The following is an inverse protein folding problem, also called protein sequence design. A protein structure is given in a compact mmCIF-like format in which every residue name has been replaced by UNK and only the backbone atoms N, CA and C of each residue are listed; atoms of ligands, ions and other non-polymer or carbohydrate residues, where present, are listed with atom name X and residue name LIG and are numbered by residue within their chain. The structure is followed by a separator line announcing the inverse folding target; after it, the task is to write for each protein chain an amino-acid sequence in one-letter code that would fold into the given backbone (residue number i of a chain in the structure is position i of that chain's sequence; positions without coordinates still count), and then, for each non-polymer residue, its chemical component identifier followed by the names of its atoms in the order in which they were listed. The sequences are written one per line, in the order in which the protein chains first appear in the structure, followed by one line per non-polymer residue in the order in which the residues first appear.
data_IF_454200286895
#
_entry.id   IF_454200286895
#
_cell.length_a   1.000
_cell.length_b   1.000
_cell.length_c   1.000
_cell.angle_alpha   90.00
_cell.angle_beta   90.00
_cell.angle_gamma   90.00
#
_symmetry.space_group_name_H-M   'P 1'
#
loop_
_entity.id
_entity.type
_entity.pdbx_description
1 polymer ?
#
# COMPACT_ATOMS: atom_id res chain seq x y z
N UNK A 1 -19.39 -22.65 -1.15
CA UNK A 1 -18.13 -22.85 -2.35
C UNK A 1 -18.20 -21.37 -2.73
N UNK A 2 -16.95 -20.40 -2.85
CA UNK A 2 -17.62 -19.34 -3.31
C UNK A 2 -15.32 -19.13 -3.95
N UNK A 3 -15.60 -19.67 -5.27
CA UNK A 3 -13.89 -19.55 -6.08
C UNK A 3 -13.57 -18.65 -6.16
N UNK A 4 -12.40 -17.51 -5.44
CA UNK A 4 -11.79 -16.75 -5.71
C UNK A 4 -10.67 -16.63 -6.73
N UNK A 5 -11.13 -16.70 -7.77
CA UNK A 5 -10.10 -16.41 -8.84
C UNK A 5 -9.43 -14.97 -9.19
N UNK A 6 -8.09 -15.16 -8.35
CA UNK A 6 -7.62 -13.39 -8.50
C UNK A 6 -6.05 -14.02 -9.41
N UNK A 7 -6.40 -14.08 -10.78
CA UNK A 7 -5.45 -13.96 -11.52
C UNK A 7 -5.67 -12.57 -12.45
N UNK A 8 -4.51 -11.50 -11.91
CA UNK A 8 -4.43 -10.30 -12.52
C UNK A 8 -3.30 -9.89 -12.43
N UNK A 9 -2.37 -9.17 -13.29
CA UNK A 9 -1.55 -9.33 -14.16
C UNK A 9 -0.41 -8.31 -14.40
N UNK A 10 0.84 -9.37 -15.33
CA UNK A 10 0.95 -9.27 -16.83
C UNK A 10 1.40 -10.41 -17.33
N UNK A 11 0.19 -11.49 -17.76
CA UNK A 11 0.76 -12.71 -18.84
C UNK A 11 0.46 -12.31 -19.91
N UNK A 12 1.27 -11.45 -20.63
CA UNK A 12 1.75 -11.30 -22.40
C UNK A 12 0.86 -13.06 -22.60
N UNK A 13 -0.44 -12.29 -23.37
CA UNK A 13 -0.88 -13.62 -24.41
C UNK A 13 0.21 -14.71 -25.05
N UNK A 14 0.43 -15.83 -24.66
CA UNK A 14 1.45 -16.01 -25.61
C UNK A 14 0.36 -17.02 -26.67
N UNK A 15 0.52 -16.36 -27.83
CA UNK A 15 -0.78 -17.17 -28.99
C UNK A 15 0.86 -17.50 -30.14
N UNK A 16 0.01 -18.87 -30.37
CA UNK A 16 0.78 -19.47 -31.42
C UNK A 16 1.43 -19.07 -32.33
N UNK A 17 3.01 -19.57 -33.28
CA UNK A 17 2.59 -18.39 -34.38
C UNK A 17 2.23 -19.31 -35.73
N UNK A 18 1.88 -18.85 -36.81
CA UNK A 18 1.53 -19.29 -38.06
C UNK A 18 2.57 -20.21 -38.43
N UNK A 19 2.09 -21.51 -38.53
CA UNK A 19 2.74 -22.56 -38.85
C UNK A 19 3.62 -23.47 -37.66
N UNK A 20 3.73 -22.87 -36.56
CA UNK A 20 4.18 -23.55 -35.51
C UNK A 20 3.54 -24.74 -34.84
N UNK A 21 4.33 -26.10 -34.35
CA UNK A 21 3.75 -27.17 -34.26
C UNK A 21 3.34 -27.19 -32.60
N UNK A 22 2.51 -27.81 -32.62
CA UNK A 22 2.08 -28.00 -31.16
C UNK A 22 3.35 -28.33 -30.21
N UNK A 23 3.86 -29.17 -30.20
CA UNK A 23 5.08 -29.61 -29.52
C UNK A 23 6.38 -28.28 -29.24
N UNK A 24 6.35 -27.24 -30.28
CA UNK A 24 7.10 -26.43 -30.53
C UNK A 24 6.37 -25.01 -29.47
N UNK A 25 5.26 -24.98 -29.90
CA UNK A 25 4.63 -24.33 -28.77
C UNK A 25 4.37 -24.46 -27.22
N UNK A 26 4.53 -26.01 -26.97
CA UNK A 26 4.62 -26.32 -25.85
C UNK A 26 5.76 -26.25 -25.06
N UNK A 27 6.83 -26.34 -25.80
CA UNK A 27 8.06 -26.15 -25.15
C UNK A 27 8.72 -24.73 -25.08
N UNK A 28 7.74 -23.93 -26.07
CA UNK A 28 8.33 -22.22 -25.46
C UNK A 28 7.14 -21.49 -24.91
N UNK A 29 5.87 -21.97 -24.38
CA UNK A 29 5.48 -21.59 -23.17
C UNK A 29 6.07 -22.47 -21.73
N UNK A 30 6.00 -23.53 -21.60
CA UNK A 30 6.57 -24.39 -20.73
C UNK A 30 8.39 -23.08 -20.45
N UNK A 31 9.00 -23.30 -21.19
CA UNK A 31 10.11 -22.32 -20.82
C UNK A 31 9.73 -20.76 -20.29
N UNK A 32 9.21 -20.06 -21.43
CA UNK A 32 8.30 -18.80 -20.45
C UNK A 32 7.75 -19.00 -19.06
N UNK A 33 7.33 -20.12 -19.09
CA UNK A 33 6.74 -20.41 -17.54
C UNK A 33 8.04 -20.57 -16.44
N UNK A 34 8.38 -21.12 -16.63
CA UNK A 34 9.75 -22.00 -15.67
C UNK A 34 10.26 -20.16 -15.69
N UNK A 35 11.07 -19.25 -16.55
CA UNK A 35 11.47 -18.11 -16.51
C UNK A 35 10.38 -17.10 -15.43
N UNK A 36 9.64 -16.88 -15.94
CA UNK A 36 8.44 -15.61 -15.06
C UNK A 36 8.33 -16.61 -13.79
N UNK A 37 7.98 -17.61 -13.10
CA UNK A 37 8.10 -18.73 -11.96
C UNK A 37 9.60 -18.56 -11.01
N UNK A 38 10.74 -18.38 -12.07
CA UNK A 38 12.24 -18.07 -11.69
C UNK A 38 12.49 -16.56 -11.15
N UNK A 39 11.98 -15.34 -11.72
CA UNK A 39 11.80 -13.91 -11.71
C UNK A 39 10.73 -14.37 -10.26
N UNK A 40 9.43 -14.69 -10.53
CA UNK A 40 8.57 -14.80 -9.13
C UNK A 40 9.47 -15.29 -8.03
N UNK A 41 10.05 -16.12 -8.05
CA UNK A 41 10.82 -16.79 -6.10
C UNK A 41 11.71 -15.54 -6.50
N UNK A 42 12.82 -15.14 -7.46
CA UNK A 42 13.51 -14.21 -7.15
C UNK A 42 13.51 -12.89 -6.16
N UNK A 43 11.99 -12.32 -6.63
CA UNK A 43 11.18 -11.04 -6.81
C UNK A 43 10.77 -11.53 -4.91
N UNK A 44 10.47 -12.65 -5.19
CA UNK A 44 9.60 -13.07 -3.49
C UNK A 44 10.65 -13.18 -2.43
N UNK A 45 11.81 -14.12 -2.59
CA UNK A 45 13.18 -13.50 -1.80
C UNK A 45 13.60 -12.71 -1.42
N UNK A 46 13.65 -11.25 -2.00
CA UNK A 46 14.37 -10.18 -1.62
C UNK A 46 13.17 -9.66 -0.97
N UNK A 47 11.84 -9.67 -1.11
CA UNK A 47 10.47 -9.02 -0.92
C UNK A 47 10.33 -9.96 0.77
N UNK A 48 10.58 -11.14 0.61
CA UNK A 48 10.33 -12.27 1.81
C UNK A 48 11.99 -12.69 3.33
N UNK A 49 13.14 -11.21 2.34
CA UNK A 49 14.17 -11.39 3.52
C UNK A 49 13.64 -10.65 4.91
N UNK A 50 14.11 -11.48 5.95
CA UNK A 50 13.52 -11.25 7.38
C UNK A 50 14.07 -9.84 7.90
N UNK A 51 15.01 -9.29 6.87
CA UNK A 51 15.20 -7.83 7.23
C UNK A 51 13.90 -7.10 7.05
N UNK A 52 13.33 -7.14 6.23
CA UNK A 52 12.00 -6.73 5.81
C UNK A 52 11.04 -6.80 6.06
N UNK A 53 10.49 -5.32 7.09
CA UNK A 53 9.47 -5.27 8.23
C UNK A 53 7.94 -5.83 7.42
N UNK A 54 7.29 -6.10 8.17
CA UNK A 54 5.88 -6.29 7.83
C UNK A 54 5.37 -5.06 7.07
N UNK A 55 5.32 -3.99 7.57
CA UNK A 55 5.33 -2.37 6.99
C UNK A 55 5.42 -2.24 5.30
N UNK A 56 6.95 -3.10 5.22
CA UNK A 56 7.14 -2.70 3.82
C UNK A 56 6.91 -3.39 3.10
N UNK A 57 7.28 -5.23 3.36
CA UNK A 57 6.09 -5.45 2.53
C UNK A 57 5.07 -5.98 1.49
N UNK A 58 4.06 -5.01 3.05
CA UNK A 58 2.58 -5.05 2.40
C UNK A 58 2.58 -3.81 1.63
N UNK A 59 3.54 -2.68 1.96
CA UNK A 59 3.24 -1.36 0.84
C UNK A 59 4.07 -1.74 0.13
N UNK A 60 4.84 -2.75 -0.41
CA UNK A 60 5.55 -3.13 -2.09
C UNK A 60 4.30 -3.59 -2.51
N UNK A 61 3.36 -4.50 -1.57
CA UNK A 61 2.01 -5.39 -2.12
C UNK A 61 1.55 -3.97 -2.76
N UNK A 62 1.23 -3.23 -1.99
CA UNK A 62 -0.05 -2.20 -2.46
C UNK A 62 0.21 -1.65 -3.60
N UNK A 63 1.03 -1.10 -3.67
CA UNK A 63 2.19 -0.97 -4.90
C UNK A 63 2.17 -1.36 -6.16
N UNK A 64 1.98 -2.85 -6.17
CA UNK A 64 2.43 -3.83 -7.42
C UNK A 64 1.14 -3.85 -7.51
N UNK A 65 0.06 -4.31 -6.46
CA UNK A 65 -1.58 -4.27 -7.48
C UNK A 65 -2.36 -3.24 -6.81
N UNK A 66 -1.81 -1.89 -6.75
CA UNK A 66 -2.84 -0.72 -6.71
C UNK A 66 -3.43 -0.72 -5.94
N UNK A 67 -3.52 -1.53 -5.01
CA UNK A 67 -4.54 -1.75 -3.65
C UNK A 67 -3.79 -0.98 -2.18
N UNK A 68 -5.00 -0.77 -1.55
CA UNK A 68 -5.01 -0.23 -0.59
C UNK A 68 -5.17 -1.91 0.87
N UNK A 69 -4.20 -2.07 2.00
CA UNK A 69 -4.30 -3.37 2.49
C UNK A 69 -6.28 -2.47 3.22
N UNK A 70 -7.68 -3.54 3.54
CA UNK A 70 -8.64 -3.32 3.66
C UNK A 70 -7.77 -3.17 5.62
N UNK A 71 -9.22 -1.92 6.04
CA UNK A 71 -9.31 -1.97 7.64
C UNK A 71 -10.01 -3.08 8.31
N UNK A 72 -10.94 -4.24 7.37
CA UNK A 72 -11.89 -5.11 8.21
C UNK A 72 -10.65 -5.99 8.01
N UNK A 73 -11.03 -6.74 9.50
CA UNK A 73 -10.50 -7.77 9.86
C UNK A 73 -10.63 -9.15 9.03
N UNK A 74 -11.63 -9.68 8.82
CA UNK A 74 -11.83 -10.60 8.27
C UNK A 74 -12.59 -10.80 6.54
N UNK A 75 -11.52 -9.55 6.09
CA UNK A 75 -11.88 -9.28 4.53
C UNK A 75 -10.92 -10.38 3.79
N UNK A 76 -11.55 -11.13 2.87
CA UNK A 76 -10.66 -12.21 2.36
C UNK A 76 -9.59 -12.05 1.63
N UNK A 77 -9.19 -10.04 1.31
CA UNK A 77 -7.77 -10.23 0.93
C UNK A 77 -6.46 -10.29 1.87
N UNK A 78 -6.89 -10.32 2.97
CA UNK A 78 -6.30 -10.27 3.85
C UNK A 78 -5.27 -11.80 3.62
N UNK A 79 -6.22 -12.80 3.61
CA UNK A 79 -5.29 -13.99 3.36
C UNK A 79 -4.51 -14.14 1.91
N UNK A 80 -4.75 -13.32 0.88
CA UNK A 80 -3.95 -13.40 -0.34
C UNK A 80 -2.82 -12.60 -0.05
N UNK A 81 -2.93 -11.11 0.80
CA UNK A 81 -1.90 -10.65 1.17
C UNK A 81 -0.66 -11.55 1.97
N UNK A 82 -1.12 -11.83 3.17
CA UNK A 82 -0.35 -12.96 3.47
C UNK A 82 0.76 -14.05 3.17
N UNK A 83 -0.16 -14.26 1.98
CA UNK A 83 0.50 -15.40 1.09
C UNK A 83 1.49 -14.86 0.09
N UNK A 84 0.71 -13.99 -0.48
CA UNK A 84 1.77 -13.20 -1.29
C UNK A 84 2.89 -12.37 -1.02
N UNK A 85 2.84 -12.19 0.51
CA UNK A 85 3.98 -10.89 1.20
C UNK A 85 4.67 -12.24 2.41
N UNK A 86 4.62 -13.33 2.45
CA UNK A 86 4.60 -14.62 3.22
C UNK A 86 4.94 -14.19 4.50
N UNK A 87 3.92 -13.70 4.97
CA UNK A 87 3.31 -13.04 6.27
C UNK A 87 2.30 -13.89 7.03
N UNK A 88 1.98 -14.14 8.50
CA UNK A 88 1.18 -14.74 9.00
C UNK A 88 -0.16 -13.26 9.04
N UNK A 89 -1.03 -14.18 8.82
CA UNK A 89 -2.42 -13.43 8.82
C UNK A 89 -2.41 -12.80 10.09
N UNK A 90 -1.54 -12.95 11.22
CA UNK A 90 -1.40 -12.56 12.62
C UNK A 90 -0.59 -10.87 12.61
N UNK A 91 0.34 -11.38 11.55
CA UNK A 91 1.57 -10.03 11.56
C UNK A 91 0.35 -9.26 10.50
N UNK A 92 -0.51 -9.62 9.70
CA UNK A 92 -1.25 -8.81 8.82
C UNK A 92 -2.32 -7.78 9.66
N UNK A 93 -2.37 -8.53 10.53
CA UNK A 93 -3.35 -7.57 11.40
C UNK A 93 -2.76 -6.61 12.52
N UNK A 94 -1.60 -7.22 12.82
CA UNK A 94 -0.72 -6.05 13.79
C UNK A 94 -0.59 -4.80 12.90
N UNK A 95 0.24 -5.13 11.86
CA UNK A 95 -0.14 -3.81 10.97
C UNK A 95 -1.01 -3.34 10.36
N UNK A 96 -2.38 -3.90 10.92
CA UNK A 96 -3.81 -3.24 10.68
C UNK A 96 -3.67 -2.31 11.71
N UNK A 97 -3.28 -2.92 12.98
CA UNK A 97 -3.86 -2.19 14.20
C UNK A 97 -3.28 -1.19 14.51
N UNK A 98 -1.62 -1.16 14.30
CA UNK A 98 -0.44 -0.11 14.13
C UNK A 98 -0.62 1.14 13.04
N UNK A 99 -1.52 0.22 11.70
CA UNK A 99 -2.18 1.48 10.81
C UNK A 99 -3.87 2.65 11.56
N UNK A 100 -4.34 1.80 12.50
CA UNK A 100 -5.63 2.71 13.26
C UNK A 100 -4.98 3.54 14.28
N UNK A 101 -4.11 2.87 15.36
CA UNK A 101 -3.19 3.56 16.06
C UNK A 101 -2.86 4.80 15.65
N UNK A 102 -1.92 4.73 14.44
CA UNK A 102 -1.16 5.98 13.75
C UNK A 102 -2.38 6.74 13.60
N UNK A 103 -3.54 6.24 12.40
CA UNK A 103 -4.37 7.28 12.23
C UNK A 103 -4.93 8.17 13.14
N UNK A 104 -5.34 7.56 14.69
CA UNK A 104 -6.07 8.19 15.74
C UNK A 104 -4.76 9.08 16.30
N UNK A 105 -3.74 8.79 16.99
CA UNK A 105 -2.74 9.66 16.99
C UNK A 105 -2.85 10.89 15.93
N UNK A 106 -3.00 10.74 14.49
CA UNK A 106 -2.58 11.90 13.96
C UNK A 106 -3.91 12.68 14.11
N UNK A 107 -5.24 12.07 14.46
CA UNK A 107 -6.31 12.88 13.93
C UNK A 107 -5.77 13.83 15.47
N UNK A 108 -5.85 12.82 16.58
CA UNK A 108 -5.75 13.58 17.95
C UNK A 108 -4.74 15.15 17.74
N UNK A 109 -3.82 14.65 17.16
CA UNK A 109 -2.63 15.86 16.90
C UNK A 109 -3.19 17.17 15.62
N UNK A 110 -3.82 16.57 15.33
CA UNK A 110 -4.67 17.55 14.21
C UNK A 110 -5.99 18.75 14.85
N UNK A 111 -6.78 17.86 15.93
CA UNK A 111 -7.53 18.66 16.47
C UNK A 111 -7.13 19.77 17.80
N UNK A 112 -5.58 19.22 18.02
CA UNK A 112 -4.85 20.06 18.84
C UNK A 112 -3.82 21.41 18.29
N UNK A 113 -3.70 21.30 17.03
CA UNK A 113 -3.45 21.84 16.00
C UNK A 113 -4.54 23.22 15.21
N UNK A 114 -5.58 22.62 15.57
CA UNK A 114 -7.10 23.57 15.14
C UNK A 114 -7.41 24.28 15.92
N UNK A 115 -7.62 23.86 17.48
CA UNK A 115 -7.88 24.43 18.21
C UNK A 115 -6.90 25.95 18.79
N UNK A 116 -6.10 26.24 18.24
CA UNK A 116 -5.01 27.25 18.37
C UNK A 116 -5.62 28.46 17.71
N UNK A 117 -6.10 28.94 18.79
CA UNK A 117 -7.09 30.30 18.28
C UNK A 117 -6.16 31.40 17.58
N UNK A 118 -7.31 32.20 16.44
CA UNK A 118 -6.49 33.03 15.61
C UNK A 118 -7.04 34.55 16.27
N UNK A 119 -5.42 34.32 16.69
CA UNK A 119 -5.41 36.02 17.65
C UNK A 119 -5.42 36.67 16.49
N UNK A 120 -6.74 37.59 16.48
CA UNK A 120 -6.93 38.45 15.65
C UNK A 120 -7.40 39.63 16.54
N UNK A 121 -7.15 40.00 18.19
CA UNK A 121 -8.03 41.17 18.12
C UNK A 121 -6.80 42.28 18.54
N UNK A 122 -6.92 43.53 17.25
CA UNK A 122 -6.47 44.52 17.60
C UNK A 122 -5.58 45.26 18.56
N UNK A 123 -4.86 45.72 18.63
CA UNK A 123 -4.54 46.83 19.34
C UNK A 123 -4.86 48.14 19.03
N UNK A 124 -6.12 48.81 19.31
CA UNK A 124 -6.42 50.02 19.47
C UNK A 124 -5.73 50.84 19.76
N UNK A 125 -4.94 51.88 19.14
CA UNK A 125 -4.10 52.83 18.99
C UNK A 125 -4.77 53.44 20.37
N UNK A 126 -4.01 53.46 21.61
CA UNK A 126 -4.59 55.17 22.38
C UNK A 126 -3.99 56.25 21.61
N UNK A 127 -4.78 57.45 21.81
CA UNK A 127 -5.01 58.81 21.91
C UNK A 127 -3.66 59.49 22.60
N UNK A 128 -3.09 59.88 21.61
CA UNK A 128 -1.96 60.64 21.88
C UNK A 128 -1.76 62.13 21.53
N UNK A 129 -2.27 63.02 22.28
CA UNK A 129 -2.08 64.50 22.15
C UNK A 129 -1.71 65.04 20.84
N UNK A 130 -2.29 65.75 20.10
CA UNK A 130 -2.30 67.11 19.75
C UNK A 130 -1.91 68.58 20.75
N UNK A 131 -0.83 68.80 20.22
CA UNK A 131 -0.63 70.28 20.99
C UNK A 131 -1.36 71.77 20.35
N UNK A 132 -2.30 72.70 20.86
CA UNK A 132 -2.64 73.42 20.53
C UNK A 132 -1.91 74.39 19.69
N UNK A 133 -2.46 75.31 18.71
CA UNK A 133 -2.18 76.41 17.53
C UNK A 133 -1.34 78.00 18.02
N UNK A 134 -0.50 78.17 17.11
CA UNK A 134 -0.15 79.11 16.89
C UNK A 134 -0.14 79.51 15.34
#
# INVERSE_FOLDING_TARGET
MLTNRWTLNSRTSLKAAPGELPEEFGSRVALEKAQAAERWQQELAELSSPANTPSIRIRAWEKTHALRLPSVANHPVLTAVARATGLSIEQVSEEQQRRADYARSKAEAAEVQAAAPTDESAPTAPEAARPPSE
#
